data_IF_700483806249
#
_entry.id   IF_700483806249
#
_cell.length_a   1.000
_cell.length_b   1.000
_cell.length_c   1.000
_cell.angle_alpha   90.00
_cell.angle_beta   90.00
_cell.angle_gamma   90.00
#
_symmetry.space_group_name_H-M   'P 1'
#
loop_
_entity.id
_entity.type
_entity.pdbx_description
1 polymer ?
#
# COMPACT_ATOMS: atom_id res chain seq x y z
N UNK A 1 -11.21 -16.54 9.20
CA UNK A 1 -12.11 -16.97 8.13
C UNK A 1 -11.16 -17.34 7.18
N UNK A 2 -11.27 -18.50 6.61
CA UNK A 2 -10.38 -18.91 5.01
C UNK A 2 -10.67 -18.00 4.03
N UNK A 3 -9.67 -17.34 3.35
CA UNK A 3 -9.79 -16.46 2.67
C UNK A 3 -8.70 -17.12 1.32
N UNK A 4 -8.70 -16.15 0.58
CA UNK A 4 -7.89 -16.70 -0.87
C UNK A 4 -5.96 -16.47 -0.63
N UNK A 5 -5.75 -15.50 -0.02
CA UNK A 5 -4.42 -15.32 0.60
C UNK A 5 -3.75 -16.72 1.17
N UNK A 6 -4.80 -17.33 2.34
CA UNK A 6 -4.42 -18.78 2.70
C UNK A 6 -4.21 -20.00 1.68
N UNK A 7 -3.17 -19.61 1.25
CA UNK A 7 -2.98 -20.63 0.49
C UNK A 7 -1.46 -21.84 0.79
N UNK A 8 -1.93 -21.87 1.91
CA UNK A 8 -0.99 -22.75 2.49
C UNK A 8 -0.96 -24.58 2.45
N UNK A 9 -0.44 -25.35 1.64
CA UNK A 9 -0.73 -26.44 1.52
C UNK A 9 -1.68 -26.92 -0.24
N UNK A 10 -2.66 -25.29 -0.65
CA UNK A 10 -3.02 -25.64 -1.75
C UNK A 10 -2.02 -26.23 -2.67
N UNK A 11 -2.52 -26.92 -4.14
CA UNK A 11 -2.03 -27.18 -5.27
C UNK A 11 -2.60 -26.94 -6.12
N UNK A 12 -1.69 -26.80 -7.40
CA UNK A 12 -2.54 -26.42 -9.10
C UNK A 12 -1.71 -25.06 -9.26
N UNK A 13 -0.90 -24.36 -8.25
CA UNK A 13 -0.27 -23.54 -8.80
C UNK A 13 0.64 -23.49 -9.90
N UNK A 14 1.29 -22.50 -10.81
CA UNK A 14 2.30 -22.81 -11.56
C UNK A 14 3.49 -22.83 -11.06
N UNK A 15 5.02 -23.34 -11.52
CA UNK A 15 6.26 -23.76 -11.09
C UNK A 15 6.85 -22.09 -10.62
N UNK A 16 7.31 -21.99 -9.77
CA UNK A 16 7.68 -20.65 -8.90
C UNK A 16 8.96 -20.20 -10.30
N UNK A 17 8.60 -18.93 -10.63
CA UNK A 17 9.81 -18.65 -12.00
C UNK A 17 10.58 -17.27 -10.99
N UNK A 18 11.82 -17.56 -11.03
CA UNK A 18 12.83 -16.88 -10.79
C UNK A 18 13.43 -16.18 -11.51
N UNK A 19 13.01 -13.87 -11.15
CA UNK A 19 13.87 -13.20 -11.90
C UNK A 19 15.07 -13.03 -11.65
N UNK A 20 16.25 -13.32 -12.07
CA UNK A 20 17.55 -12.89 -11.46
C UNK A 20 17.71 -11.54 -11.42
N UNK A 21 18.43 -10.97 -10.98
CA UNK A 21 18.47 -9.39 -10.53
C UNK A 21 17.53 -8.76 -10.37
N UNK A 22 16.34 -9.14 -10.37
CA UNK A 22 14.81 -8.62 -9.73
C UNK A 22 14.93 -7.45 -9.00
N UNK A 23 14.14 -6.14 -9.47
CA UNK A 23 14.51 -5.10 -8.99
C UNK A 23 13.35 -5.18 -7.60
N UNK A 24 13.90 -3.89 -6.98
CA UNK A 24 12.62 -4.17 -5.47
C UNK A 24 11.62 -3.27 -5.82
N UNK A 25 11.60 -2.72 -6.95
CA UNK A 25 10.36 -1.98 -7.98
C UNK A 25 10.35 -2.06 -9.24
N UNK A 26 9.68 -2.61 -9.91
CA UNK A 26 9.45 -2.58 -11.27
C UNK A 26 8.68 -1.37 -11.89
N UNK A 27 8.08 -0.49 -11.32
CA UNK A 27 7.41 0.79 -11.47
C UNK A 27 7.87 1.69 -10.12
N UNK A 28 7.93 3.32 -10.28
CA UNK A 28 8.26 4.05 -10.01
C UNK A 28 6.95 4.34 -8.83
N UNK A 29 5.31 3.85 -9.47
CA UNK A 29 4.38 4.19 -8.23
C UNK A 29 4.58 2.91 -7.54
N UNK A 30 5.17 2.14 -7.31
CA UNK A 30 5.19 0.84 -6.44
C UNK A 30 6.05 1.22 -4.97
N UNK A 31 7.41 2.39 -5.36
CA UNK A 31 7.51 2.81 -4.44
C UNK A 31 6.48 3.87 -3.45
N UNK A 32 5.64 4.65 -4.46
CA UNK A 32 4.46 5.51 -3.54
C UNK A 32 3.73 4.73 -3.10
N UNK A 33 3.60 3.30 -3.11
CA UNK A 33 2.22 2.48 -2.79
C UNK A 33 3.04 2.42 -1.29
N UNK A 34 4.22 1.86 -0.99
CA UNK A 34 5.23 1.69 -0.06
C UNK A 34 5.47 2.59 1.07
N UNK A 35 5.53 4.04 0.41
CA UNK A 35 5.90 5.04 1.53
C UNK A 35 4.41 5.73 1.73
N UNK A 36 3.04 5.74 1.04
CA UNK A 36 1.99 6.26 1.35
C UNK A 36 1.13 5.09 2.56
N UNK A 37 1.53 3.62 2.52
CA UNK A 37 1.23 3.09 3.59
C UNK A 37 2.54 2.71 5.00
N UNK A 38 3.81 3.23 4.39
CA UNK A 38 4.17 3.63 6.11
C UNK A 38 4.09 4.97 6.37
N UNK A 39 3.41 5.74 5.34
CA UNK A 39 3.22 7.29 6.18
C UNK A 39 1.86 7.22 6.82
N UNK A 40 0.43 6.55 6.24
CA UNK A 40 -0.23 6.30 6.87
C UNK A 40 -0.51 5.37 7.90
N UNK A 41 0.16 4.49 8.30
CA UNK A 41 0.44 3.67 9.78
C UNK A 41 1.09 4.61 10.73
N UNK A 42 2.08 5.24 10.51
CA UNK A 42 2.79 5.83 11.07
C UNK A 42 2.15 7.19 11.69
N UNK A 43 0.98 7.82 10.80
CA UNK A 43 0.07 9.17 11.54
C UNK A 43 -1.13 8.10 11.54
N UNK A 44 -1.40 6.89 12.21
CA UNK A 44 -2.18 6.02 12.84
C UNK A 44 -3.81 5.95 12.01
N UNK A 45 -3.63 6.42 10.91
CA UNK A 45 -4.68 5.89 9.99
C UNK A 45 -5.57 4.99 9.91
N UNK A 46 -4.88 3.79 10.06
CA UNK A 46 -5.01 2.20 10.33
C UNK A 46 -3.51 1.83 10.59
N UNK A 47 -3.81 0.71 11.17
CA UNK A 47 -2.62 -0.46 11.61
C UNK A 47 -2.12 -1.22 11.02
N UNK A 48 -1.17 -2.22 11.41
CA UNK A 48 -1.10 -3.25 9.87
C UNK A 48 -2.01 -4.42 9.76
N UNK A 49 -3.09 -4.80 11.41
CA UNK A 49 -3.54 -5.71 10.84
C UNK A 49 -4.89 -5.27 10.04
N UNK A 50 -5.39 -4.20 10.20
CA UNK A 50 -6.09 -3.45 9.67
C UNK A 50 -5.80 -3.46 8.09
N UNK A 51 -4.97 -3.05 8.02
CA UNK A 51 -3.86 -2.90 6.50
C UNK A 51 -4.17 -4.49 5.73
N UNK A 52 -3.64 -5.83 6.87
CA UNK A 52 -3.41 -7.01 6.12
C UNK A 52 -5.23 -7.51 6.02
N UNK A 53 -6.03 -7.11 7.26
CA UNK A 53 -7.77 -7.61 6.50
C UNK A 53 -8.30 -7.14 5.55
N UNK A 54 -7.39 -5.88 5.06
CA UNK A 54 -8.50 -5.27 3.91
C UNK A 54 -7.51 -5.91 2.84
N UNK A 55 -6.50 -6.94 2.15
CA UNK A 55 -5.81 -6.65 1.50
C UNK A 55 -6.63 -8.86 1.32
N UNK A 56 -6.86 -8.95 2.61
CA UNK A 56 -7.31 -10.39 2.61
C UNK A 56 -9.45 -10.53 2.01
N UNK A 57 -9.51 -9.35 2.29
CA UNK A 57 -11.00 -9.46 2.01
C UNK A 57 -11.36 -9.17 0.73
N UNK A 58 -10.28 -8.83 -0.14
CA UNK A 58 -10.44 -8.89 -1.69
C UNK A 58 -10.97 -9.32 -2.39
N UNK A 59 -11.75 -9.24 -3.16
CA UNK A 59 -12.41 -10.16 -4.20
C UNK A 59 -11.36 -11.67 -4.79
N UNK A 60 -11.14 -12.78 -4.55
CA UNK A 60 -10.81 -13.99 -4.90
C UNK A 60 -10.04 -13.79 -6.25
N UNK A 61 -10.84 -13.33 -7.18
CA UNK A 61 -10.58 -13.10 -8.40
C UNK A 61 -9.16 -11.53 -8.77
N UNK A 62 -10.04 -11.05 -7.84
CA UNK A 62 -9.07 -9.90 -8.27
C UNK A 62 -7.64 -10.00 -7.35
N UNK A 63 -7.39 -10.62 -5.91
CA UNK A 63 -6.70 -10.83 -5.58
C UNK A 63 -5.76 -11.61 -6.62
N UNK A 64 -5.87 -13.07 -6.57
CA UNK A 64 -5.46 -13.89 -7.95
C UNK A 64 -4.60 -12.74 -9.17
N UNK A 65 -5.01 -12.19 -9.93
CA UNK A 65 -5.09 -10.93 -10.81
C UNK A 65 -3.83 -10.23 -10.42
N UNK A 66 -4.29 -9.43 -9.24
CA UNK A 66 -3.54 -8.52 -9.23
C UNK A 66 -1.92 -8.56 -8.46
N UNK A 67 -1.01 -7.59 -9.11
CA UNK A 67 0.60 -7.40 -8.72
C UNK A 67 0.74 -7.14 -7.38
N UNK A 68 1.75 -7.47 -6.42
CA UNK A 68 1.72 -7.05 -5.27
C UNK A 68 1.65 -5.43 -4.61
N UNK A 69 2.19 -5.13 -4.98
CA UNK A 69 1.67 -3.26 -5.16
C UNK A 69 0.47 -2.94 -5.28
N UNK A 70 -0.45 -3.55 -6.37
CA UNK A 70 -1.94 -3.36 -6.67
C UNK A 70 -3.01 -3.87 -5.74
N UNK A 71 -2.27 -4.33 -4.92
CA UNK A 71 -3.11 -5.69 -3.60
C UNK A 71 -3.23 -4.13 -2.33
N UNK A 72 -1.68 -4.36 -2.19
CA UNK A 72 -1.71 -2.73 -1.15
C UNK A 72 -2.26 -1.52 -1.44
N UNK A 73 -2.13 -1.12 -2.55
CA UNK A 73 -3.06 0.11 -3.23
C UNK A 73 -4.39 -0.13 -3.24
N UNK A 74 -4.84 -0.91 -3.44
CA UNK A 74 -6.23 -1.84 -3.24
C UNK A 74 -6.67 -1.51 -1.50
N UNK A 75 -5.84 -1.80 -1.26
CA UNK A 75 -6.21 -1.80 0.67
C UNK A 75 -6.18 -0.24 1.03
N UNK A 76 -5.01 0.30 0.81
CA UNK A 76 -4.65 1.60 1.08
C UNK A 76 -6.31 2.47 0.40
N UNK A 77 -6.85 2.09 -0.27
CA UNK A 77 -7.97 3.43 -1.04
C UNK A 77 -9.18 2.58 -0.51
N UNK A 78 -9.17 1.75 0.04
CA UNK A 78 -10.43 1.03 0.83
C UNK A 78 -10.84 1.39 2.35
N UNK A 79 -8.99 1.13 2.92
CA UNK A 79 -9.09 1.82 4.50
C UNK A 79 -9.08 3.70 4.66
N UNK A 80 -8.49 4.19 3.27
CA UNK A 80 -8.86 5.74 3.05
C UNK A 80 -10.59 5.87 3.29
N UNK A 81 -11.37 5.32 2.34
CA UNK A 81 -12.54 5.40 1.80
C UNK A 81 -13.80 5.00 3.33
N UNK A 82 -13.30 3.87 4.01
CA UNK A 82 -13.64 3.68 5.50
C UNK A 82 -13.43 4.39 6.04
N UNK A 83 -12.55 5.03 6.21
CA UNK A 83 -11.92 5.90 7.41
C UNK A 83 -12.46 7.05 7.41
N UNK A 84 -13.07 7.44 6.11
CA UNK A 84 -13.67 8.69 6.26
C UNK A 84 -12.93 10.01 5.80
N UNK A 85 -11.21 9.55 5.44
CA UNK A 85 -9.85 10.38 4.78
C UNK A 85 -10.43 10.65 3.34
N UNK A 86 -11.04 9.61 2.42
CA UNK A 86 -11.31 10.36 1.36
C UNK A 86 -12.56 9.70 0.84
N UNK A 87 -13.16 10.23 -0.13
CA UNK A 87 -14.04 9.38 -0.73
C UNK A 87 -14.02 8.81 -1.93
N UNK A 88 -15.01 7.56 -2.65
CA UNK A 88 -14.70 6.92 -3.50
C UNK A 88 -14.60 8.25 -4.84
N UNK A 89 -15.12 9.32 -5.19
CA UNK A 89 -15.00 10.23 -6.11
C UNK A 89 -13.95 10.99 -5.73
N UNK A 90 -13.67 11.31 -5.07
CA UNK A 90 -11.90 11.97 -5.04
C UNK A 90 -10.74 10.99 -5.44
N UNK A 91 -10.75 9.54 -5.16
CA UNK A 91 -10.14 8.72 -5.82
C UNK A 91 -10.09 8.91 -7.01
N UNK A 92 -11.27 8.52 -7.65
CA UNK A 92 -11.61 8.48 -8.65
C UNK A 92 -11.38 9.26 -9.94
N UNK A 93 -11.17 10.90 -9.08
CA UNK A 93 -11.28 12.08 -10.29
C UNK A 93 -9.68 12.93 -10.13
N UNK A 94 -9.23 12.39 -11.28
CA UNK A 94 -7.70 12.78 -11.31
C UNK A 94 -7.57 14.26 -11.32
N UNK A 95 -9.01 14.96 -10.91
CA UNK A 95 -8.39 16.59 -11.22
C UNK A 95 -7.95 16.99 -10.81
N UNK A 96 -6.69 17.20 -9.88
CA UNK A 96 -5.93 17.88 -9.43
C UNK A 96 -4.85 17.02 -8.68
N UNK A 97 -4.36 16.23 -9.57
CA UNK A 97 -2.61 15.62 -9.18
C UNK A 97 -1.65 17.40 -9.05
N UNK A 98 -1.47 17.13 -7.59
CA UNK A 98 -0.68 18.01 -6.72
C UNK A 98 0.33 17.44 -7.61
N UNK A 99 1.21 18.52 -8.23
CA UNK A 99 2.55 17.85 -9.02
C UNK A 99 3.76 17.66 -8.01
N UNK A 100 4.05 16.63 -8.59
CA UNK A 100 5.44 15.89 -7.57
C UNK A 100 6.36 17.07 -6.62
N UNK A 101 6.31 18.64 -7.53
CA UNK A 101 7.08 19.81 -6.78
C UNK A 101 6.23 19.82 -5.52
N UNK A 102 5.24 20.43 -5.43
CA UNK A 102 4.53 20.27 -4.09
C UNK A 102 4.04 19.12 -3.47
N UNK A 103 4.44 17.97 -3.94
CA UNK A 103 4.03 16.44 -2.91
C UNK A 103 5.56 16.53 -2.34
N UNK A 104 7.10 17.08 -3.07
CA UNK A 104 8.37 16.74 -2.59
C UNK A 104 8.70 18.08 -1.78
N UNK A 105 8.05 18.70 -1.16
CA UNK A 105 8.46 19.52 -0.52
C UNK A 105 8.90 18.81 0.80
N UNK A 106 10.10 18.62 1.35
CA UNK A 106 10.85 18.14 2.51
C UNK A 106 10.96 19.14 3.71
N UNK A 107 10.78 20.03 3.90
CA UNK A 107 10.86 21.35 5.10
C UNK A 107 10.32 20.34 6.13
N UNK A 108 9.32 19.41 6.35
CA UNK A 108 8.60 18.84 7.73
C UNK A 108 8.69 17.51 7.94
N UNK A 109 9.66 17.22 7.53
CA UNK A 109 9.67 15.64 7.35
C UNK A 109 11.64 15.66 7.90
N UNK A 110 12.10 16.08 8.09
CA UNK A 110 13.33 15.93 8.83
C UNK A 110 13.88 17.26 9.70
N UNK A 111 12.96 17.20 11.46
CA UNK A 111 13.62 17.54 11.72
C UNK A 111 13.80 16.06 13.31
N UNK A 112 14.70 15.62 13.26
CA UNK A 112 15.35 14.61 14.23
C UNK A 112 15.23 15.68 15.47
N UNK A 113 14.31 15.43 16.46
CA UNK A 113 15.08 16.27 18.35
C UNK A 113 16.33 15.69 18.55
N UNK A 114 16.69 16.12 18.63
CA UNK A 114 18.31 15.87 19.92
C UNK A 114 17.75 15.27 21.10
N UNK A 115 18.51 14.13 20.95
CA UNK A 115 18.25 13.44 22.52
C UNK A 115 19.09 14.18 23.13
N UNK A 116 18.45 15.00 24.18
CA UNK A 116 19.02 15.67 25.41
C UNK A 116 20.20 14.63 26.00
N UNK A 117 21.44 15.23 25.96
CA UNK A 117 22.45 14.38 27.55
C UNK A 117 21.96 14.40 28.63
N UNK A 118 22.06 13.41 29.42
CA UNK A 118 22.04 13.09 30.46
C UNK A 118 22.85 11.99 31.73
#
# INVERSE_FOLDING_TARGET
MSRINDVGGMVGFPAIVEEPDEPAFHADWEAHVLALNAALIRRGVYNLDEFRDAIERMPPDAYLSSSYYEKWFTAITTLLVEKGVATPEELATPEELATPEELATPEELATPEEPAGG
#
